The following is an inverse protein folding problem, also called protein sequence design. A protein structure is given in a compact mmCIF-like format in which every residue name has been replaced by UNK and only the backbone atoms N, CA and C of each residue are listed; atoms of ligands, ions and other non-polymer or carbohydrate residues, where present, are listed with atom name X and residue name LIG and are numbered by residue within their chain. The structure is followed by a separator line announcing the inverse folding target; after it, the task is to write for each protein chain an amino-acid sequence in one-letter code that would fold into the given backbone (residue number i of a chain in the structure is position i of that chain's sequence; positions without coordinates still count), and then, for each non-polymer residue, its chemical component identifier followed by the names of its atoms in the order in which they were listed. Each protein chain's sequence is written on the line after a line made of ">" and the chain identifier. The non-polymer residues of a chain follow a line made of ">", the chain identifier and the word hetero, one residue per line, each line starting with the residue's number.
data_IF_499403022010
#
_entry.id   IF_499403022010
#
_cell.length_a   1.000
_cell.length_b   1.000
_cell.length_c   1.000
_cell.angle_alpha   90.00
_cell.angle_beta   90.00
_cell.angle_gamma   90.00
#
_symmetry.space_group_name_H-M   'P 1'
#
loop_
_entity.id
_entity.type
_entity.pdbx_description
1 polymer ?
#
# COMPACT_ATOMS: atom_id res chain seq x y z
N UNK A 1 -30.08 -15.28 -32.63
CA UNK A 1 -29.07 -15.69 -32.12
C UNK A 1 -28.41 -14.85 -32.44
N UNK A 2 -28.26 -13.77 -31.24
CA UNK A 2 -27.08 -12.76 -30.92
C UNK A 2 -25.95 -13.39 -30.08
N UNK A 3 -24.73 -13.53 -31.24
CA UNK A 3 -23.55 -13.80 -30.71
C UNK A 3 -23.25 -12.32 -29.94
N UNK A 4 -23.49 -12.34 -28.28
CA UNK A 4 -23.00 -10.99 -27.70
C UNK A 4 -21.30 -11.28 -27.87
N UNK A 5 -20.86 -10.97 -29.15
CA UNK A 5 -19.17 -10.86 -28.90
C UNK A 5 -18.61 -9.45 -28.10
N UNK A 6 -18.28 -9.96 -26.31
CA UNK A 6 -18.09 -9.35 -25.78
C UNK A 6 -16.78 -9.15 -26.35
N UNK A 7 -16.17 -7.64 -26.04
CA UNK A 7 -15.13 -7.54 -26.48
C UNK A 7 -14.02 -8.14 -25.35
N UNK A 8 -12.76 -9.01 -25.99
CA UNK A 8 -11.71 -8.74 -24.67
C UNK A 8 -10.43 -8.25 -24.79
N UNK A 9 -10.79 -7.42 -23.72
CA UNK A 9 -9.28 -6.55 -23.55
C UNK A 9 -8.34 -6.92 -22.80
N UNK A 10 -6.87 -6.43 -23.29
CA UNK A 10 -5.45 -6.66 -22.53
C UNK A 10 -5.63 -5.47 -22.03
N UNK A 11 -5.30 -5.51 -20.65
CA UNK A 11 -4.24 -4.46 -20.25
C UNK A 11 -2.83 -4.56 -19.53
N UNK A 12 -2.22 -3.61 -19.77
CA UNK A 12 -1.03 -3.70 -19.02
C UNK A 12 -0.45 -3.37 -17.52
N UNK A 13 -0.76 -4.53 -16.95
CA UNK A 13 -0.40 -3.86 -15.24
C UNK A 13 0.79 -4.89 -14.46
N UNK A 14 1.25 -4.22 -13.72
CA UNK A 14 2.62 -4.89 -12.96
C UNK A 14 4.13 -5.47 -14.05
N UNK A 15 4.05 -5.12 -15.22
CA UNK A 15 4.98 -5.85 -16.20
C UNK A 15 4.07 -7.10 -16.76
N UNK A 16 2.87 -7.32 -16.69
CA UNK A 16 2.51 -8.30 -17.47
C UNK A 16 0.77 -8.00 -17.88
N UNK A 17 0.50 -8.77 -18.99
CA UNK A 17 -0.45 -8.44 -20.21
C UNK A 17 -1.83 -9.51 -18.72
N UNK A 18 -2.70 -8.65 -18.73
CA UNK A 18 -3.83 -9.34 -18.38
C UNK A 18 -4.72 -9.32 -19.05
N UNK A 19 -5.41 -10.03 -19.46
CA UNK A 19 -6.56 -10.20 -20.40
C UNK A 19 -7.98 -10.68 -19.67
N UNK A 20 -8.80 -10.04 -20.22
CA UNK A 20 -10.10 -9.77 -19.50
C UNK A 20 -11.09 -10.75 -20.15
N UNK A 21 -12.10 -11.90 -19.10
CA UNK A 21 -12.61 -12.55 -19.60
C UNK A 21 -14.32 -12.24 -19.67
N UNK A 22 -14.99 -12.18 -20.37
CA UNK A 22 -16.15 -11.50 -20.93
C UNK A 22 -16.10 -9.89 -20.67
N UNK A 23 -14.74 -9.02 -20.90
CA UNK A 23 -14.89 -7.70 -20.73
C UNK A 23 -14.66 -7.24 -19.78
N UNK A 24 -14.50 -8.35 -18.34
CA UNK A 24 -14.21 -7.88 -16.48
C UNK A 24 -12.99 -8.71 -16.54
N UNK A 25 -12.35 -8.05 -15.33
CA UNK A 25 -11.48 -8.31 -14.99
C UNK A 25 -11.26 -8.84 -13.61
N UNK A 26 -10.83 -10.18 -13.15
CA UNK A 26 -11.17 -10.36 -11.59
C UNK A 26 -9.79 -9.63 -10.83
N UNK A 27 -10.32 -8.78 -9.86
CA UNK A 27 -9.30 -8.29 -9.02
C UNK A 27 -8.44 -8.51 -8.21
N UNK A 28 -9.02 -9.72 -7.55
CA UNK A 28 -8.75 -11.05 -6.41
C UNK A 28 -7.23 -11.14 -7.45
N UNK A 29 -7.40 -11.77 -8.71
CA UNK A 29 -6.30 -12.50 -9.71
C UNK A 29 -5.15 -11.21 -10.47
N UNK A 30 -5.49 -9.97 -9.84
CA UNK A 30 -4.68 -9.24 -10.35
C UNK A 30 -3.67 -8.77 -9.14
N UNK A 31 -4.16 -8.83 -8.42
CA UNK A 31 -3.48 -8.65 -6.51
C UNK A 31 -2.70 -9.83 -6.54
N UNK A 32 -3.05 -10.77 -6.85
CA UNK A 32 -2.53 -12.48 -6.76
C UNK A 32 -1.15 -12.12 -7.77
N UNK A 33 -1.82 -11.83 -9.09
CA UNK A 33 -0.25 -11.65 -10.00
C UNK A 33 0.78 -10.28 -9.39
N UNK A 34 0.51 -9.74 -8.79
CA UNK A 34 1.30 -8.40 -8.31
C UNK A 34 2.38 -9.23 -7.20
N UNK A 35 1.48 -10.11 -6.35
CA UNK A 35 2.03 -10.65 -5.11
C UNK A 35 3.18 -12.04 -5.82
N UNK A 36 2.73 -12.48 -6.70
CA UNK A 36 4.42 -13.69 -7.23
C UNK A 36 4.79 -12.84 -7.50
N UNK A 37 4.73 -11.42 -8.29
CA UNK A 37 6.05 -10.90 -8.76
C UNK A 37 6.48 -9.85 -7.81
N UNK A 38 6.30 -9.86 -6.52
CA UNK A 38 6.82 -8.89 -5.35
C UNK A 38 6.54 -7.35 -6.09
N UNK A 39 5.78 -6.91 -6.68
CA UNK A 39 4.96 -5.74 -7.01
C UNK A 39 3.95 -5.50 -5.64
N UNK A 40 3.03 -6.26 -4.67
CA UNK A 40 2.47 -6.00 -3.95
C UNK A 40 2.67 -6.59 -3.08
N UNK A 41 2.32 -6.44 -1.37
CA UNK A 41 2.21 -7.02 -0.48
C UNK A 41 1.24 -7.77 -0.26
N UNK A 42 1.58 -9.28 0.36
CA UNK A 42 0.24 -9.81 0.65
C UNK A 42 -0.24 -9.67 2.00
N UNK A 43 -0.53 -8.31 2.16
CA UNK A 43 -1.25 -7.78 3.03
C UNK A 43 -2.68 -7.55 3.82
N UNK A 44 -3.40 -6.96 4.51
CA UNK A 44 -4.83 -6.93 4.47
C UNK A 44 -4.60 -5.47 3.66
N UNK A 45 -4.17 -4.44 3.83
CA UNK A 45 -3.89 -3.29 3.68
C UNK A 45 -3.88 -2.84 1.57
N UNK A 46 -3.52 -4.34 1.03
CA UNK A 46 -4.10 -4.55 0.11
C UNK A 46 -4.84 -5.02 -0.44
N UNK A 47 -5.95 -5.54 0.04
CA UNK A 47 -7.37 -6.41 -0.06
C UNK A 47 -8.12 -5.30 -0.98
N UNK A 48 -9.17 -5.79 -1.82
CA UNK A 48 -9.90 -5.05 -2.57
C UNK A 48 -10.98 -4.54 -1.72
N UNK A 49 -11.55 -4.81 -0.53
CA UNK A 49 -12.31 -4.45 0.60
C UNK A 49 -11.69 -2.89 1.11
N UNK A 50 -10.37 -2.62 1.31
CA UNK A 50 -9.98 -1.28 1.75
C UNK A 50 -9.57 -0.46 0.42
N UNK A 51 -9.71 -1.11 -1.02
CA UNK A 51 -9.70 -0.16 -2.18
C UNK A 51 -11.06 0.60 -1.93
N UNK A 52 -12.06 -0.67 -1.76
CA UNK A 52 -13.56 -0.20 -1.77
C UNK A 52 -13.88 0.66 -1.01
N UNK A 53 -13.30 1.12 -0.19
CA UNK A 53 -13.35 2.16 1.19
C UNK A 53 -12.98 3.61 0.90
N UNK A 54 -11.92 3.67 -0.09
CA UNK A 54 -11.34 4.62 -0.96
C UNK A 54 -12.25 5.56 -1.59
N UNK A 55 -11.72 7.20 -1.64
CA UNK A 55 -12.62 7.87 -2.31
C UNK A 55 -13.44 7.01 -4.05
N UNK A 56 -11.60 7.07 -4.41
CA UNK A 56 -11.81 6.22 -6.25
C UNK A 56 -12.54 4.85 -5.64
N UNK A 57 -12.13 3.57 -4.83
CA UNK A 57 -12.94 3.05 -4.85
C UNK A 57 -14.61 2.86 -5.02
N UNK A 58 -14.85 4.19 -4.15
CA UNK A 58 -16.60 4.26 -3.79
C UNK A 58 -17.11 4.78 -4.80
N UNK A 59 -16.24 5.98 -5.45
CA UNK A 59 -16.75 6.10 -6.85
C UNK A 59 -16.78 5.43 -8.46
N UNK A 60 -16.12 4.52 -8.09
CA UNK A 60 -16.35 3.78 -8.83
C UNK A 60 -17.31 2.44 -8.86
N UNK A 61 -16.68 2.16 -7.47
CA UNK A 61 -18.93 1.11 -6.99
C UNK A 61 -20.27 1.59 -7.34
N UNK A 62 -19.88 3.48 -7.40
CA UNK A 62 -21.22 4.03 -7.40
C UNK A 62 -21.75 4.24 -8.71
N UNK A 63 -20.61 3.82 -9.98
CA UNK A 63 -20.52 4.20 -11.10
C UNK A 63 -21.26 2.71 -11.74
N UNK A 64 -20.87 1.39 -10.73
CA UNK A 64 -21.51 0.35 -11.60
C UNK A 64 -20.06 -0.18 -12.67
N UNK A 65 -19.31 0.17 -12.01
CA UNK A 65 -17.50 -0.54 -13.00
C UNK A 65 -16.96 -1.39 -11.93
N UNK A 66 -17.08 -1.74 -11.23
CA UNK A 66 -17.36 -2.88 -10.01
C UNK A 66 -18.58 -3.43 -9.81
N UNK A 67 -18.26 -5.14 -9.69
CA UNK A 67 -19.80 -5.56 -9.17
C UNK A 67 -18.66 -7.12 -8.56
N UNK A 68 -19.86 -7.23 -7.73
CA UNK A 68 -19.26 -8.59 -7.05
C UNK A 68 -20.48 -9.52 -7.72
N UNK A 69 -19.45 -10.71 -7.90
CA UNK A 69 -20.21 -11.42 -8.58
C UNK A 69 -20.26 -12.87 -7.61
N UNK A 70 -21.33 -13.64 -7.43
CA UNK A 70 -21.28 -14.83 -6.87
C UNK A 70 -20.99 -15.86 -7.96
N UNK A 71 -20.39 -17.09 -7.69
CA UNK A 71 -19.71 -17.46 -8.56
C UNK A 71 -20.03 -18.96 -8.05
N UNK A 72 -21.57 -19.19 -6.97
CA UNK A 72 -21.80 -20.22 -7.00
C UNK A 72 -21.20 -21.07 -5.62
N UNK A 73 -21.17 -22.48 -5.20
CA UNK A 73 -20.04 -22.26 -4.34
C UNK A 73 -18.83 -22.12 -4.28
N UNK A 74 -18.33 -22.24 -5.34
CA UNK A 74 -16.80 -21.40 -5.43
C UNK A 74 -16.61 -19.64 -4.44
N UNK A 75 -17.33 -19.20 -4.15
CA UNK A 75 -17.95 -18.26 -3.46
C UNK A 75 -18.03 -16.85 -4.18
N UNK A 76 -17.77 -15.58 -4.03
CA UNK A 76 -18.41 -14.46 -4.52
C UNK A 76 -16.44 -13.56 -4.87
N UNK A 77 -16.81 -13.09 -6.23
CA UNK A 77 -15.79 -12.96 -6.80
C UNK A 77 -16.41 -11.33 -7.35
N UNK A 78 -14.60 -10.18 -7.21
CA UNK A 78 -15.17 -8.82 -7.59
C UNK A 78 -14.61 -8.61 -8.95
N UNK A 79 -15.37 -8.04 -10.17
CA UNK A 79 -15.51 -8.01 -11.66
C UNK A 79 -15.21 -6.47 -11.47
N UNK A 80 -14.50 -5.91 -12.22
CA UNK A 80 -14.16 -4.80 -12.42
C UNK A 80 -14.16 -4.38 -14.31
N UNK A 81 -14.66 -3.35 -14.66
CA UNK A 81 -14.36 -3.01 -15.91
C UNK A 81 -13.00 -2.99 -16.22
N UNK A 82 -12.54 -1.71 -17.66
CA UNK A 82 -10.52 -1.90 -17.87
C UNK A 82 -10.44 -0.66 -17.03
N UNK A 83 -11.39 0.43 -16.80
CA UNK A 83 -10.68 1.61 -16.45
C UNK A 83 -10.81 1.34 -15.02
N UNK A 84 -11.55 0.41 -14.22
CA UNK A 84 -11.52 0.43 -12.53
C UNK A 84 -10.53 -0.46 -12.68
N UNK A 85 -10.19 -1.13 -13.39
CA UNK A 85 -8.94 -2.29 -13.25
C UNK A 85 -7.67 -1.51 -13.04
N UNK A 86 -7.32 -0.42 -13.85
CA UNK A 86 -6.17 -0.06 -13.94
C UNK A 86 -6.17 0.81 -12.52
N UNK A 87 -7.21 1.97 -12.32
CA UNK A 87 -7.18 2.36 -10.91
C UNK A 87 -7.09 1.52 -9.97
N UNK A 88 -7.83 0.15 -9.48
CA UNK A 88 -6.87 -0.79 -8.72
C UNK A 88 -5.96 -1.03 -9.11
N UNK A 89 -4.81 -1.18 -10.16
CA UNK A 89 -3.19 -1.87 -10.16
C UNK A 89 -2.66 -0.76 -10.14
N UNK A 90 -3.22 0.35 -10.07
CA UNK A 90 -1.95 1.95 -9.40
C UNK A 90 -2.20 2.30 -7.88
N UNK A 91 -3.25 1.87 -7.22
CA UNK A 91 -3.53 1.94 -5.58
C UNK A 91 -2.62 0.70 -5.29
N UNK A 92 -2.59 -0.35 -5.76
CA UNK A 92 -1.71 -1.48 -5.08
C UNK A 92 -0.24 -0.91 -5.00
N UNK A 93 0.24 -0.46 -6.45
CA UNK A 93 1.51 0.33 -6.14
C UNK A 93 1.32 0.63 -5.86
N UNK A 94 0.84 1.69 -4.98
CA UNK A 94 0.96 2.99 -3.85
C UNK A 94 1.34 2.17 -2.65
N UNK A 95 -0.06 1.33 -2.60
CA UNK A 95 0.12 0.70 -1.22
C UNK A 95 1.42 0.02 -0.92
N UNK A 96 2.10 -0.63 -2.14
CA UNK A 96 3.10 -1.37 -2.04
C UNK A 96 4.57 -0.34 -1.82
N UNK A 97 4.63 0.67 -2.83
CA UNK A 97 5.18 1.92 -2.27
C UNK A 97 5.62 2.19 -0.64
N UNK A 98 4.30 2.76 -0.25
CA UNK A 98 4.00 2.75 0.96
C UNK A 98 4.74 1.93 2.11
N UNK A 99 4.25 0.54 1.73
CA UNK A 99 4.86 -0.38 2.79
C UNK A 99 6.44 -0.73 2.94
N UNK A 100 7.10 -0.54 1.43
CA UNK A 100 8.31 -0.31 1.19
C UNK A 100 9.43 0.87 1.69
N UNK A 101 8.75 1.74 1.64
CA UNK A 101 9.35 2.78 2.08
C UNK A 101 8.96 3.10 3.97
N UNK A 102 7.96 2.64 4.82
CA UNK A 102 7.28 2.62 5.79
C UNK A 102 8.84 1.04 6.60
N UNK A 103 8.86 0.15 5.45
CA UNK A 103 10.17 -0.74 6.18
C UNK A 103 11.41 -0.29 5.92
N UNK A 104 11.59 0.50 5.20
CA UNK A 104 13.04 1.26 4.85
C UNK A 104 13.15 2.03 5.77
N UNK A 105 12.22 3.24 6.39
CA UNK A 105 12.56 3.81 7.70
C UNK A 105 12.32 2.83 8.62
N UNK A 106 12.07 2.12 8.71
CA UNK A 106 11.30 0.87 10.01
C UNK A 106 13.02 0.25 10.40
N UNK A 107 13.42 0.08 8.82
CA UNK A 107 15.00 -0.26 8.95
C UNK A 107 16.58 0.47 9.52
N UNK A 108 16.07 1.83 9.06
CA UNK A 108 16.97 2.78 9.17
C UNK A 108 16.96 3.66 10.26
N UNK A 109 15.93 3.49 11.06
CA UNK A 109 15.89 3.51 12.44
C UNK A 109 15.91 3.06 13.35
N UNK A 110 16.43 1.42 13.12
CA UNK A 110 16.54 0.59 13.95
C UNK A 110 17.89 0.78 14.93
N UNK A 111 18.08 1.09 16.12
CA UNK A 111 19.20 1.15 16.75
C UNK A 111 20.35 0.28 16.45
N UNK A 112 19.67 -1.13 16.21
CA UNK A 112 20.95 -2.10 16.01
C UNK A 112 21.60 -1.61 14.41
N UNK A 113 20.59 -1.36 13.44
CA UNK A 113 21.02 -1.19 12.03
C UNK A 113 21.75 0.16 11.81
N UNK A 114 21.49 0.92 12.52
CA UNK A 114 22.10 1.98 12.85
C UNK A 114 23.62 2.39 13.73
N UNK A 115 23.50 1.13 14.77
CA UNK A 115 25.02 0.74 15.53
C UNK A 115 26.45 0.06 14.04
N UNK A 116 25.45 -1.09 13.50
CA UNK A 116 25.89 -1.58 12.33
C UNK A 116 26.68 -1.17 11.10
N UNK A 117 25.66 0.01 10.53
CA UNK A 117 25.81 0.81 9.81
C UNK A 117 26.84 2.03 10.00
N UNK A 118 26.97 2.34 11.54
CA UNK A 118 28.14 3.32 12.03
C UNK A 118 29.34 2.82 11.59
N UNK A 119 29.49 1.27 12.77
CA UNK A 119 30.50 0.38 12.49
C UNK A 119 31.09 -0.01 11.57
N UNK A 120 30.71 -0.21 10.21
CA UNK A 120 30.71 -0.32 9.08
C UNK A 120 31.63 0.13 8.38
N UNK A 121 33.12 -0.20 8.23
CA UNK A 121 34.03 0.60 7.53
C UNK A 121 34.29 0.73 5.82
N UNK A 122 33.15 -0.49 5.36
CA UNK A 122 33.24 -0.71 4.05
C UNK A 122 31.30 0.15 3.55
N UNK A 123 30.94 0.94 4.05
CA UNK A 123 29.72 1.79 3.59
C UNK A 123 30.16 3.20 4.03
N UNK A 124 30.16 3.50 2.32
CA UNK A 124 30.76 5.20 1.86
C UNK A 124 30.25 5.81 2.55
N UNK A 125 30.84 6.78 3.16
CA UNK A 125 30.41 8.35 3.86
C UNK A 125 29.33 8.64 3.45
N UNK A 126 28.94 9.16 2.03
CA UNK A 126 28.06 9.36 1.51
C UNK A 126 26.45 8.72 2.02
N UNK A 127 26.96 7.38 2.03
CA UNK A 127 25.40 6.45 2.22
C UNK A 127 25.06 6.68 3.86
N UNK A 128 26.04 6.46 4.77
CA UNK A 128 26.08 6.85 6.46
C UNK A 128 25.53 8.23 6.65
N UNK A 129 25.88 9.45 6.04
CA UNK A 129 25.44 10.31 5.88
C UNK A 129 23.69 10.54 5.49
N UNK A 130 23.18 10.01 4.60
CA UNK A 130 22.09 9.67 3.85
C UNK A 130 21.28 9.33 4.97
N UNK A 131 21.59 7.89 5.22
CA UNK A 131 21.05 6.80 6.82
C UNK A 131 20.74 8.19 7.77
N UNK A 132 21.86 9.12 8.22
CA UNK A 132 21.72 10.11 9.47
C UNK A 132 20.98 10.76 8.58
N UNK A 133 20.27 11.28 8.11
CA UNK A 133 19.24 12.36 7.48
C UNK A 133 18.43 12.11 7.76
N UNK A 134 17.77 10.65 7.51
CA UNK A 134 16.94 9.83 7.20
C UNK A 134 16.45 9.16 8.22
N UNK A 135 17.44 9.12 9.75
CA UNK A 135 16.92 8.37 10.77
C UNK A 135 15.74 9.39 11.56
N UNK A 136 14.94 8.25 12.28
CA UNK A 136 13.92 8.82 13.03
C UNK A 136 14.47 9.73 14.34
N UNK A 137 14.12 11.17 14.15
CA UNK A 137 14.06 11.96 15.61
C UNK A 137 12.92 11.80 16.44
N UNK A 138 13.20 12.08 17.61
CA UNK A 138 11.98 11.91 18.64
C UNK A 138 11.97 14.09 18.31
N UNK A 139 10.18 14.50 18.37
CA UNK A 139 10.11 15.45 17.96
C UNK A 139 8.92 16.31 18.73
N UNK A 140 9.13 17.20 19.65
CA UNK A 140 7.83 17.99 20.44
C UNK A 140 7.92 19.09 19.95
N UNK A 141 6.55 19.60 19.13
CA UNK A 141 6.50 20.59 18.82
C UNK A 141 7.37 21.26 17.79
N UNK A 142 7.77 20.55 16.86
CA UNK A 142 8.90 20.47 15.50
C UNK A 142 10.15 20.62 16.00
N UNK A 143 10.62 20.57 17.28
CA UNK A 143 12.16 20.32 18.05
C UNK A 143 12.17 18.89 18.32
N UNK A 144 13.60 18.78 17.97
CA UNK A 144 14.32 17.20 18.14
C UNK A 144 13.95 17.27 19.68
N UNK A 145 14.27 16.28 20.01
CA UNK A 145 14.07 15.92 21.60
C UNK A 145 14.45 14.57 21.91
N UNK A 146 15.48 14.52 22.92
CA UNK A 146 15.70 13.46 23.89
C UNK A 146 14.98 12.29 24.00
N UNK A 147 15.14 11.12 24.43
CA UNK A 147 13.89 10.10 24.36
C UNK A 147 13.58 10.19 25.65
N UNK A 148 14.23 11.00 27.14
CA UNK A 148 13.70 11.04 28.42
C UNK A 148 12.81 11.92 28.43
N UNK A 149 13.33 13.48 26.81
CA UNK A 149 12.27 14.19 27.47
C UNK A 149 10.85 14.03 26.57
N UNK A 150 11.12 12.98 25.57
CA UNK A 150 9.98 12.75 24.74
C UNK A 150 9.28 11.98 26.03
N UNK A 151 9.63 10.76 26.60
CA UNK A 151 8.74 10.02 27.63
C UNK A 151 8.29 10.86 28.67
N UNK A 152 9.11 12.24 29.23
CA UNK A 152 8.17 12.72 30.16
C UNK A 152 7.02 13.54 29.64
N UNK A 153 7.03 14.33 28.36
CA UNK A 153 5.99 14.83 27.59
C UNK A 153 4.75 13.77 27.26
N UNK A 154 5.16 12.57 26.96
CA UNK A 154 4.26 11.70 26.48
C UNK A 154 3.18 11.53 27.99
N UNK A 155 4.20 10.82 29.26
CA UNK A 155 3.52 11.14 30.48
C UNK A 155 2.73 12.37 31.04
N UNK A 156 3.05 13.46 30.65
CA UNK A 156 2.47 14.76 30.88
C UNK A 156 1.24 14.82 30.13
N UNK A 157 1.17 14.43 28.79
CA UNK A 157 -0.18 14.31 27.66
C UNK A 157 -0.97 13.13 27.63
N UNK A 158 -0.46 11.93 28.26
CA UNK A 158 -1.40 10.65 28.39
C UNK A 158 -2.47 11.10 29.20
N UNK A 159 -3.55 11.75 28.72
CA UNK A 159 -4.48 12.03 29.49
C UNK A 159 -4.96 13.51 29.20
N UNK A 160 -4.73 14.25 28.36
CA UNK A 160 -4.94 15.29 28.00
C UNK A 160 -5.77 15.61 26.68
N UNK A 161 -6.41 14.40 26.12
CA UNK A 161 -7.81 14.23 24.65
C UNK A 161 -8.94 14.71 25.87
N UNK A 162 -9.11 16.10 26.26
CA UNK A 162 -10.50 16.70 26.23
C UNK A 162 -10.13 17.55 24.65
N UNK A 163 -10.92 16.32 23.90
CA UNK A 163 -11.43 17.14 22.49
C UNK A 163 -12.54 17.90 23.17
N UNK A 164 -12.32 19.61 22.80
CA UNK A 164 -13.20 20.49 23.19
C UNK A 164 -14.89 20.56 22.20
N UNK A 165 -16.00 20.53 23.08
CA UNK A 165 -16.77 20.33 22.71
C UNK A 165 -17.66 21.23 21.31
#
# INVERSE_FOLDING_TARGET
>A
MTSDNKQEYTIHIFGQDITSQDGLFRLDEIRRVGIQIGKVEDTESTQYKRFAQTKVGKLLRNRQKIRLIRMGELGSTVLADPAATVEFGRWLDFEYGLAVSEAFVSMTSSATVQSAVASAEDIKPETKEFIQRHGTGLYIAGREVSQAEYSDYQAVTAGRCEWGK
#
